data_IF_479888796263
#
_entry.id   IF_479888796263
#
_cell.length_a   1.000
_cell.length_b   1.000
_cell.length_c   1.000
_cell.angle_alpha   90.00
_cell.angle_beta   90.00
_cell.angle_gamma   90.00
#
_symmetry.space_group_name_H-M   'P 1'
#
loop_
_entity.id
_entity.type
_entity.pdbx_description
1 polymer ?
#
# COMPACT_ATOMS: atom_id res chain seq x y z
N UNK A 1 16.29 -32.73 -50.63
CA UNK A 1 17.34 -33.87 -49.81
C UNK A 1 16.40 -33.50 -48.25
N UNK A 2 16.20 -34.75 -47.81
CA UNK A 2 14.86 -34.67 -46.59
C UNK A 2 16.47 -34.93 -45.48
N UNK A 3 16.09 -33.67 -44.06
CA UNK A 3 16.56 -33.99 -42.99
C UNK A 3 17.18 -35.50 -42.61
N UNK A 4 18.26 -35.60 -42.15
CA UNK A 4 18.75 -36.66 -41.70
C UNK A 4 18.26 -36.80 -40.54
N UNK A 5 17.88 -38.55 -40.06
CA UNK A 5 17.49 -38.54 -38.11
C UNK A 5 18.63 -38.06 -37.15
N UNK A 6 19.95 -37.04 -37.40
CA UNK A 6 20.76 -36.89 -36.84
C UNK A 6 20.69 -35.19 -36.72
N UNK A 7 20.17 -34.65 -37.79
CA UNK A 7 19.48 -33.31 -38.02
C UNK A 7 18.62 -32.98 -37.30
N UNK A 8 17.50 -33.61 -37.33
CA UNK A 8 16.67 -33.63 -36.29
C UNK A 8 16.19 -33.67 -34.99
N UNK A 9 17.40 -34.66 -34.33
CA UNK A 9 17.55 -35.43 -33.27
C UNK A 9 18.10 -33.65 -32.31
N UNK A 10 19.23 -32.78 -33.09
CA UNK A 10 20.25 -31.95 -32.77
C UNK A 10 19.07 -30.41 -32.62
N UNK A 11 17.98 -30.29 -33.30
CA UNK A 11 17.12 -29.56 -33.60
C UNK A 11 16.49 -29.56 -32.40
N UNK A 12 15.55 -30.58 -32.32
CA UNK A 12 14.93 -30.92 -30.80
C UNK A 12 15.41 -31.02 -29.48
N UNK A 13 16.91 -31.42 -29.49
CA UNK A 13 17.97 -31.26 -28.08
C UNK A 13 18.09 -29.46 -27.93
N UNK A 14 18.14 -28.94 -29.11
CA UNK A 14 18.07 -27.18 -28.64
C UNK A 14 17.21 -26.59 -28.00
N UNK A 15 15.60 -26.87 -27.97
CA UNK A 15 14.52 -26.90 -28.23
C UNK A 15 14.37 -26.33 -26.71
N UNK A 16 13.75 -25.16 -25.99
CA UNK A 16 13.59 -24.98 -24.51
C UNK A 16 12.17 -25.46 -24.21
N UNK A 17 11.38 -26.10 -24.49
CA UNK A 17 10.53 -27.06 -24.93
C UNK A 17 11.36 -28.40 -24.47
N UNK A 18 10.55 -28.61 -24.13
CA UNK A 18 10.90 -30.27 -23.14
C UNK A 18 9.91 -30.99 -24.54
N UNK A 19 11.07 -32.02 -24.82
CA UNK A 19 10.07 -32.78 -25.74
C UNK A 19 10.35 -34.54 -25.16
N UNK A 20 9.39 -35.27 -25.39
CA UNK A 20 9.17 -36.60 -24.60
C UNK A 20 8.33 -37.78 -25.83
N UNK A 21 9.29 -38.50 -26.35
CA UNK A 21 8.87 -39.86 -26.58
C UNK A 21 8.64 -41.29 -26.26
N UNK A 22 7.30 -41.41 -26.48
CA UNK A 22 6.56 -42.99 -25.81
C UNK A 22 6.06 -43.77 -26.90
N UNK A 23 6.21 -44.81 -26.62
CA UNK A 23 5.56 -46.04 -27.32
C UNK A 23 4.67 -46.05 -27.15
N UNK A 24 3.51 -46.66 -28.06
CA UNK A 24 1.86 -46.91 -27.66
C UNK A 24 1.25 -47.74 -26.46
N UNK A 25 2.56 -48.61 -26.05
CA UNK A 25 2.93 -49.74 -24.67
C UNK A 25 2.96 -48.75 -23.16
N UNK A 26 3.27 -47.72 -23.53
CA UNK A 26 3.45 -47.23 -22.29
C UNK A 26 5.19 -46.61 -22.01
N UNK A 27 6.02 -47.34 -22.59
CA UNK A 27 7.25 -47.09 -21.87
C UNK A 27 7.82 -45.67 -23.28
N UNK A 28 8.62 -44.97 -22.27
CA UNK A 28 9.51 -43.42 -22.36
C UNK A 28 10.47 -43.86 -22.87
N UNK A 29 10.64 -43.79 -24.19
CA UNK A 29 11.70 -43.99 -24.86
C UNK A 29 13.10 -43.06 -25.09
N UNK A 30 12.39 -42.03 -24.87
CA UNK A 30 13.40 -40.86 -25.38
C UNK A 30 12.72 -39.14 -24.38
N UNK A 31 13.18 -38.80 -23.77
CA UNK A 31 13.32 -37.42 -23.07
C UNK A 31 14.48 -36.26 -23.59
N UNK A 32 14.37 -34.96 -23.93
CA UNK A 32 15.31 -34.14 -24.10
C UNK A 32 15.66 -33.42 -22.96
N UNK A 33 16.81 -32.82 -22.57
CA UNK A 33 17.84 -32.26 -21.37
C UNK A 33 16.44 -31.44 -20.69
N UNK A 34 15.66 -30.18 -21.57
CA UNK A 34 14.82 -29.58 -20.78
C UNK A 34 13.67 -30.22 -19.90
N UNK A 35 13.03 -31.66 -20.45
CA UNK A 35 11.93 -32.30 -20.21
C UNK A 35 12.24 -32.87 -18.59
N UNK A 36 13.34 -32.77 -18.26
CA UNK A 36 14.32 -33.86 -17.80
C UNK A 36 14.24 -32.60 -16.32
N UNK A 37 15.07 -30.76 -16.79
CA UNK A 37 15.25 -29.86 -15.91
C UNK A 37 13.70 -29.32 -15.56
N UNK A 38 12.95 -29.61 -16.56
CA UNK A 38 11.73 -28.85 -16.08
C UNK A 38 11.10 -29.61 -14.79
N UNK A 39 11.17 -31.32 -14.42
CA UNK A 39 10.94 -31.95 -13.71
C UNK A 39 11.83 -32.27 -12.49
N UNK A 40 12.97 -31.17 -12.48
CA UNK A 40 13.83 -31.57 -11.33
C UNK A 40 14.44 -33.19 -11.43
N UNK A 41 14.78 -33.12 -12.77
CA UNK A 41 15.30 -35.01 -12.92
C UNK A 41 16.54 -34.65 -14.06
N UNK A 42 17.81 -35.69 -13.61
CA UNK A 42 18.58 -35.47 -14.54
C UNK A 42 18.87 -36.76 -15.42
N UNK A 43 18.04 -37.75 -15.29
CA UNK A 43 18.03 -39.01 -16.32
C UNK A 43 16.32 -39.17 -16.22
N UNK A 44 16.24 -40.32 -17.15
CA UNK A 44 14.84 -40.63 -17.28
C UNK A 44 14.58 -42.05 -16.68
N UNK A 45 15.53 -42.50 -15.98
CA UNK A 45 15.38 -43.89 -15.14
C UNK A 45 14.71 -42.72 -13.58
N UNK A 46 14.66 -41.68 -13.53
CA UNK A 46 13.77 -40.62 -12.34
C UNK A 46 12.51 -40.60 -12.73
N UNK A 47 12.35 -41.00 -13.45
CA UNK A 47 11.14 -41.38 -13.82
C UNK A 47 9.97 -42.62 -14.35
N UNK A 48 10.86 -43.39 -14.12
CA UNK A 48 10.63 -44.77 -13.72
C UNK A 48 10.50 -45.52 -15.41
N UNK A 49 10.71 -45.03 -16.27
CA UNK A 49 10.84 -45.50 -17.97
C UNK A 49 9.78 -45.30 -17.97
N UNK A 50 8.59 -45.18 -17.48
CA UNK A 50 7.39 -45.53 -18.39
C UNK A 50 6.21 -44.59 -17.62
N UNK A 51 5.00 -44.69 -18.54
CA UNK A 51 4.03 -43.86 -18.19
C UNK A 51 3.46 -44.00 -16.69
N UNK A 52 3.49 -45.68 -16.48
CA UNK A 52 2.92 -45.60 -14.87
C UNK A 52 4.45 -45.59 -13.91
N UNK A 53 5.46 -45.37 -14.81
CA UNK A 53 6.53 -45.01 -13.16
C UNK A 53 6.21 -43.62 -13.50
N UNK A 54 6.47 -42.87 -14.27
CA UNK A 54 5.63 -41.26 -14.23
C UNK A 54 4.85 -41.36 -13.43
N UNK A 55 3.40 -41.99 -12.89
CA UNK A 55 2.26 -41.43 -12.50
C UNK A 55 3.01 -41.51 -10.77
N UNK A 56 3.76 -42.71 -10.65
CA UNK A 56 4.20 -42.71 -9.27
C UNK A 56 5.23 -41.87 -8.83
N UNK A 57 6.17 -41.42 -9.73
CA UNK A 57 6.96 -40.59 -9.82
C UNK A 57 6.77 -39.02 -9.56
N UNK A 58 5.75 -38.68 -10.03
CA UNK A 58 5.14 -36.96 -10.23
C UNK A 58 3.25 -37.31 -9.51
N UNK A 59 2.81 -36.31 -8.83
CA UNK A 59 1.81 -36.07 -8.58
C UNK A 59 1.02 -34.85 -9.69
N UNK A 60 0.31 -34.70 -10.00
CA UNK A 60 -0.04 -33.52 -11.28
C UNK A 60 -1.85 -33.07 -10.68
N UNK A 61 -1.61 -31.87 -10.61
CA UNK A 61 -2.71 -31.27 -10.03
C UNK A 61 -3.54 -30.74 -10.83
N UNK A 62 -5.06 -29.92 -10.90
CA UNK A 62 -5.30 -28.92 -12.23
C UNK A 62 -5.17 -27.48 -10.93
N UNK A 63 -5.27 -26.25 -12.28
CA UNK A 63 -4.43 -24.91 -11.54
C UNK A 63 -5.85 -24.57 -10.60
N UNK A 64 -6.73 -25.16 -9.96
CA UNK A 64 -7.32 -25.13 -9.24
C UNK A 64 -6.79 -25.81 -7.81
N UNK A 65 -5.82 -26.30 -7.84
CA UNK A 65 -5.17 -26.82 -6.75
C UNK A 65 -5.54 -28.83 -6.91
N UNK A 66 -7.16 -28.79 -7.34
CA UNK A 66 -7.73 -30.31 -7.55
C UNK A 66 -6.12 -31.51 -7.75
N UNK A 67 -6.37 -32.26 -7.20
CA UNK A 67 -5.47 -33.76 -7.78
C UNK A 67 -6.34 -33.99 -9.25
N UNK A 68 -5.30 -34.31 -9.52
CA UNK A 68 -5.60 -34.78 -11.51
C UNK A 68 -5.64 -36.42 -11.36
N UNK A 69 -6.87 -36.78 -12.00
CA UNK A 69 -6.86 -38.27 -11.65
C UNK A 69 -5.96 -38.81 -12.50
N UNK A 70 -5.10 -39.92 -12.06
CA UNK A 70 -4.10 -40.27 -12.81
C UNK A 70 -4.19 -40.55 -14.56
N UNK A 71 -5.32 -41.44 -15.00
CA UNK A 71 -6.19 -41.61 -16.20
C UNK A 71 -6.08 -39.96 -17.37
N UNK A 72 -6.32 -38.91 -15.98
CA UNK A 72 -6.50 -37.83 -17.06
C UNK A 72 -5.25 -37.08 -17.02
N UNK A 73 -3.67 -37.66 -16.83
CA UNK A 73 -2.66 -37.35 -17.07
C UNK A 73 -2.08 -36.87 -19.01
N UNK A 74 -1.20 -36.13 -19.07
CA UNK A 74 -0.79 -36.16 -20.43
C UNK A 74 -0.63 -37.07 -21.49
N UNK A 75 0.29 -37.66 -20.33
CA UNK A 75 0.83 -38.89 -20.87
C UNK A 75 -0.40 -40.35 -20.99
N UNK A 76 -0.86 -40.13 -19.98
CA UNK A 76 -1.70 -41.28 -19.85
C UNK A 76 -3.12 -40.86 -20.83
N UNK A 77 -3.38 -39.87 -20.86
CA UNK A 77 -4.33 -39.62 -22.51
C UNK A 77 -3.38 -39.83 -23.84
N UNK A 78 -2.75 -39.48 -24.15
CA UNK A 78 -1.74 -40.35 -25.23
C UNK A 78 -1.87 -41.89 -25.52
N UNK A 79 -1.17 -42.55 -24.10
CA UNK A 79 -1.53 -44.07 -24.39
C UNK A 79 -2.68 -44.12 -24.77
N UNK A 80 -3.85 -43.51 -24.58
CA UNK A 80 -5.00 -43.81 -25.06
C UNK A 80 -5.61 -43.22 -26.87
N UNK A 81 -4.51 -43.01 -27.19
CA UNK A 81 -5.09 -41.51 -28.38
C UNK A 81 -5.62 -40.47 -28.36
N UNK A 82 -5.73 -40.02 -27.00
CA UNK A 82 -6.12 -38.82 -27.27
C UNK A 82 -4.93 -37.65 -27.78
N UNK A 83 -5.10 -37.08 -28.40
CA UNK A 83 -4.66 -35.55 -29.13
C UNK A 83 -4.97 -34.60 -28.30
N UNK A 84 -4.10 -33.33 -27.58
CA UNK A 84 -4.88 -32.27 -26.79
C UNK A 84 -3.58 -31.33 -27.04
N UNK A 85 -4.48 -30.10 -26.97
CA UNK A 85 -3.51 -28.49 -26.77
C UNK A 85 -3.83 -27.67 -26.00
N UNK A 86 -2.98 -27.39 -25.29
CA UNK A 86 -2.81 -26.13 -24.07
C UNK A 86 -3.44 -26.64 -22.99
N UNK A 87 -3.03 -28.02 -22.64
CA UNK A 87 -3.32 -28.24 -21.03
C UNK A 87 -2.21 -27.61 -20.11
N UNK A 88 -2.60 -27.09 -19.19
CA UNK A 88 -1.95 -26.63 -17.77
C UNK A 88 -2.00 -27.56 -16.72
N UNK A 89 -0.51 -27.68 -15.92
CA UNK A 89 -0.45 -28.89 -14.63
C UNK A 89 0.47 -27.80 -13.71
N UNK A 90 -0.02 -28.54 -12.87
CA UNK A 90 1.04 -28.06 -11.65
C UNK A 90 1.72 -29.30 -11.77
N UNK A 91 2.66 -29.66 -11.43
CA UNK A 91 3.38 -30.99 -11.25
C UNK A 91 4.73 -30.99 -9.87
N UNK A 92 4.07 -31.94 -9.18
CA UNK A 92 5.17 -31.70 -8.42
C UNK A 92 6.19 -33.76 -8.04
N UNK A 93 6.74 -33.35 -7.13
CA UNK A 93 7.71 -35.26 -7.26
C UNK A 93 6.63 -35.48 -5.67
N UNK A 94 6.33 -36.84 -6.35
CA UNK A 94 5.69 -37.49 -5.61
C UNK A 94 5.90 -37.48 -4.00
N UNK A 95 5.79 -37.18 -2.48
CA UNK A 95 5.80 -37.35 -1.26
C UNK A 95 6.71 -35.95 -1.08
N UNK A 96 6.95 -35.37 -2.07
CA UNK A 96 7.52 -33.61 -1.66
C UNK A 96 6.43 -32.67 -0.77
N UNK A 97 6.66 -32.10 -0.08
CA UNK A 97 5.35 -30.78 0.40
C UNK A 97 5.93 -29.58 -0.51
N UNK A 98 6.90 -29.32 -0.94
CA UNK A 98 7.11 -28.30 -2.21
C UNK A 98 8.29 -28.86 -3.28
N UNK A 99 8.35 -28.77 -4.24
CA UNK A 99 7.47 -27.41 -5.41
C UNK A 99 6.72 -28.15 -6.32
N UNK A 100 5.81 -26.59 -6.52
CA UNK A 100 5.11 -27.05 -7.79
C UNK A 100 5.55 -26.29 -8.84
N UNK A 101 6.60 -27.18 -10.32
CA UNK A 101 6.40 -26.69 -11.64
C UNK A 101 5.33 -26.28 -12.22
N UNK A 102 5.24 -25.29 -12.69
CA UNK A 102 3.72 -24.93 -13.94
C UNK A 102 3.82 -25.27 -15.30
N UNK A 103 3.61 -26.39 -15.82
CA UNK A 103 3.60 -27.26 -17.14
C UNK A 103 2.71 -26.98 -18.24
N UNK A 104 3.08 -26.10 -18.76
CA UNK A 104 1.74 -25.99 -20.25
C UNK A 104 2.60 -27.23 -21.02
N UNK A 105 1.33 -28.61 -21.54
CA UNK A 105 1.57 -29.62 -22.52
C UNK A 105 0.55 -29.61 -23.70
N UNK A 106 1.20 -30.16 -24.58
CA UNK A 106 0.64 -30.62 -25.88
C UNK A 106 0.94 -32.25 -26.12
N UNK A 107 -0.37 -32.47 -26.82
CA UNK A 107 0.03 -34.30 -27.00
C UNK A 107 0.04 -34.33 -28.56
N UNK A 108 0.92 -35.24 -29.09
CA UNK A 108 -0.02 -35.74 -30.60
C UNK A 108 0.31 -37.32 -30.77
N UNK A 109 -0.36 -38.08 -31.45
CA UNK A 109 -0.61 -39.27 -31.59
C UNK A 109 -0.42 -39.28 -33.10
N UNK A 110 0.77 -39.90 -33.52
CA UNK A 110 1.47 -39.75 -34.66
C UNK A 110 1.05 -41.44 -34.89
N UNK A 111 0.47 -41.64 -36.13
CA UNK A 111 -0.18 -43.10 -36.52
C UNK A 111 0.56 -43.47 -37.53
N UNK A 112 0.67 -44.82 -38.18
CA UNK A 112 1.34 -45.60 -39.31
C UNK A 112 0.60 -46.37 -39.89
N UNK A 113 -0.12 -46.68 -40.89
CA UNK A 113 -0.98 -47.77 -41.37
C UNK A 113 -2.42 -47.99 -40.26
N UNK A 114 -2.59 -46.35 -39.86
CA UNK A 114 -4.11 -46.58 -39.11
C UNK A 114 -3.83 -47.32 -37.60
N UNK A 115 -2.70 -47.20 -37.24
CA UNK A 115 -2.04 -47.40 -36.02
C UNK A 115 -0.96 -46.51 -35.14
N UNK A 116 -1.44 -46.52 -34.00
CA UNK A 116 -0.32 -45.59 -33.48
C UNK A 116 0.75 -46.14 -33.53
N UNK A 117 2.02 -45.40 -34.11
CA UNK A 117 2.93 -45.62 -34.07
C UNK A 117 4.52 -44.69 -32.95
N UNK A 118 4.08 -43.65 -32.73
CA UNK A 118 4.99 -42.94 -31.69
C UNK A 118 3.92 -42.10 -31.28
N UNK A 119 3.95 -41.85 -30.06
CA UNK A 119 2.97 -40.45 -29.01
C UNK A 119 3.96 -39.27 -28.88
N UNK A 120 4.13 -38.35 -28.94
CA UNK A 120 4.86 -36.88 -28.58
C UNK A 120 3.85 -36.09 -27.58
N UNK A 121 4.74 -36.16 -26.55
CA UNK A 121 4.36 -35.06 -25.56
C UNK A 121 5.75 -33.82 -25.78
N UNK A 122 4.71 -32.35 -25.78
CA UNK A 122 5.53 -31.06 -25.83
C UNK A 122 5.70 -30.74 -24.62
N UNK A 123 6.35 -30.18 -23.54
CA UNK A 123 5.82 -29.45 -22.53
C UNK A 123 7.04 -27.84 -22.37
N UNK A 124 6.15 -26.61 -21.91
CA UNK A 124 7.04 -25.92 -21.58
C UNK A 124 6.64 -25.35 -20.09
N UNK A 125 7.72 -24.92 -19.95
CA UNK A 125 8.07 -24.25 -18.23
C UNK A 125 7.38 -22.74 -18.34
N UNK A 126 5.95 -22.80 -17.76
CA UNK A 126 5.55 -21.65 -17.25
C UNK A 126 5.69 -21.02 -15.78
N UNK A 127 6.38 -22.00 -15.35
CA UNK A 127 6.28 -21.58 -13.80
C UNK A 127 6.86 -20.52 -13.25
N UNK A 128 7.73 -19.24 -13.94
CA UNK A 128 8.34 -18.20 -13.31
C UNK A 128 7.14 -16.93 -13.55
N UNK A 129 6.25 -17.32 -14.67
CA UNK A 129 5.33 -16.44 -15.54
C UNK A 129 4.37 -16.53 -14.65
N UNK A 130 3.64 -17.98 -13.80
CA UNK A 130 2.33 -17.76 -12.91
C UNK A 130 2.69 -17.76 -11.84
N UNK A 131 4.15 -17.87 -11.40
CA UNK A 131 4.63 -17.56 -9.53
C UNK A 131 4.81 -15.97 -9.39
N UNK A 132 5.19 -15.09 -10.78
CA UNK A 132 4.89 -13.52 -10.85
C UNK A 132 3.80 -13.32 -11.18
N UNK A 133 2.68 -13.62 -11.45
CA UNK A 133 1.46 -13.23 -11.28
C UNK A 133 0.81 -13.80 -10.07
N UNK A 134 1.28 -14.35 -9.75
CA UNK A 134 0.33 -15.09 -7.90
C UNK A 134 1.24 -13.93 -7.02
N UNK A 135 2.52 -13.93 -7.06
CA UNK A 135 3.14 -12.66 -5.93
C UNK A 135 2.63 -11.54 -6.54
N UNK A 136 2.44 -11.01 -7.86
CA UNK A 136 2.07 -9.75 -8.00
C UNK A 136 0.84 -9.64 -7.29
N UNK A 137 -0.38 -10.43 -7.24
CA UNK A 137 -1.60 -10.25 -6.95
C UNK A 137 -1.31 -10.39 -5.79
N UNK A 138 -0.53 -11.19 -4.55
CA UNK A 138 -0.73 -11.24 -3.25
C UNK A 138 0.12 -9.84 -2.72
N UNK A 139 1.08 -9.37 -3.28
CA UNK A 139 1.56 -8.15 -2.85
C UNK A 139 0.90 -6.91 -2.98
N UNK A 140 -0.20 -6.94 -4.18
CA UNK A 140 -1.25 -5.56 -4.71
C UNK A 140 -2.14 -5.56 -3.83
N UNK A 141 -2.76 -6.89 -3.48
CA UNK A 141 -3.37 -7.26 -2.09
C UNK A 141 -3.12 -6.91 -0.82
N UNK A 142 -2.11 -7.65 -0.24
CA UNK A 142 -1.47 -7.29 0.96
C UNK A 142 -1.54 -5.37 1.02
N UNK A 143 -0.85 -4.96 0.20
CA UNK A 143 -0.45 -3.51 0.22
C UNK A 143 -1.91 -2.59 1.14
N UNK A 144 -1.83 -2.08 2.39
CA UNK A 144 -3.08 -1.26 2.81
C UNK A 144 -3.28 -0.23 2.15
N UNK A 145 -1.69 0.50 1.30
CA UNK A 145 -2.25 1.70 0.67
C UNK A 145 -3.12 1.70 -0.63
N UNK A 146 -3.96 2.47 -0.98
CA UNK A 146 -5.51 2.19 -1.32
C UNK A 146 -4.73 2.27 -2.87
N UNK A 147 -5.22 1.56 -3.57
CA UNK A 147 -4.42 1.70 -5.12
C UNK A 147 -5.92 0.91 -6.37
N UNK A 148 -5.31 1.13 -7.04
CA UNK A 148 -6.32 0.42 -8.76
C UNK A 148 -5.01 0.33 -9.90
N UNK A 149 -5.63 -0.28 -10.85
CA UNK A 149 -5.01 -0.71 -11.87
C UNK A 149 -5.71 0.05 -13.39
N UNK A 150 -5.85 0.42 -14.32
CA UNK A 150 -6.22 0.98 -15.44
C UNK A 150 -5.31 0.64 -16.80
N UNK A 151 -5.59 -0.46 -17.12
CA UNK A 151 -5.23 -0.70 -18.28
C UNK A 151 -5.14 0.70 -19.40
N UNK A 152 -3.67 0.86 -20.04
CA UNK A 152 -3.97 1.64 -20.76
C UNK A 152 -4.18 1.75 -22.54
N UNK A 153 -4.49 0.25 -22.73
CA UNK A 153 -5.18 0.22 -24.34
C UNK A 153 -6.71 0.46 -24.58
N UNK A 154 -7.34 0.35 -23.55
CA UNK A 154 -8.75 0.68 -23.61
C UNK A 154 -9.32 1.68 -22.38
N UNK A 155 -8.30 1.72 -21.41
CA UNK A 155 -9.25 2.73 -20.17
C UNK A 155 -9.66 2.18 -19.54
N UNK A 156 -9.23 0.87 -19.31
CA UNK A 156 -10.30 -0.04 -17.95
C UNK A 156 -9.90 -0.09 -17.10
N UNK A 157 -10.70 0.10 -15.80
CA UNK A 157 -10.35 -0.53 -14.24
C UNK A 157 -10.04 -2.38 -14.43
N UNK A 158 -8.71 -2.95 -14.58
CA UNK A 158 -8.13 -4.16 -14.26
C UNK A 158 -8.34 -4.98 -12.85
N UNK A 159 -7.64 -4.19 -12.10
CA UNK A 159 -7.57 -4.48 -10.77
C UNK A 159 -7.55 -3.60 -9.66
N UNK A 160 -8.08 -3.77 -8.67
CA UNK A 160 -8.15 -2.86 -7.53
C UNK A 160 -7.87 -3.71 -6.33
N UNK A 161 -7.26 -2.82 -5.21
CA UNK A 161 -6.73 -3.53 -4.07
C UNK A 161 -7.95 -3.23 -2.64
N UNK A 162 -7.69 -4.17 -1.92
CA UNK A 162 -8.77 -3.89 -0.36
C UNK A 162 -8.27 -2.56 0.07
N UNK A 163 -7.67 -1.98 -0.07
CA UNK A 163 -6.72 -0.61 0.49
C UNK A 163 -7.97 0.73 -0.04
N UNK A 164 -8.34 0.49 -1.65
CA UNK A 164 -8.77 1.32 -1.68
C UNK A 164 -10.54 1.10 -2.14
N UNK A 165 -10.76 -0.41 -1.80
CA UNK A 165 -11.91 -0.58 -1.57
C UNK A 165 -12.91 -0.40 -0.13
N UNK A 166 -12.22 -0.31 0.72
CA UNK A 166 -12.03 0.37 2.50
C UNK A 166 -11.83 2.05 2.13
N UNK A 167 -11.05 2.75 1.25
CA UNK A 167 -11.11 4.10 1.39
C UNK A 167 -12.58 4.56 0.63
N UNK A 168 -12.92 3.81 -0.34
CA UNK A 168 -13.94 4.38 -1.71
C UNK A 168 -15.54 3.50 -0.87
N UNK A 169 -15.37 2.62 -0.38
CA UNK A 169 -16.79 1.77 -0.08
C UNK A 169 -17.56 0.99 -1.31
N UNK A 170 -16.84 0.79 -2.85
CA UNK A 170 -16.98 0.48 -3.51
C UNK A 170 -16.70 -0.74 -3.96
N UNK A 171 -17.71 -2.11 -4.37
CA UNK A 171 -17.65 -3.24 -4.52
C UNK A 171 -16.49 -2.98 -5.73
N UNK A 172 -16.01 -4.46 -5.54
CA UNK A 172 -14.68 -4.82 -6.49
C UNK A 172 -15.42 -5.12 -7.85
N UNK A 173 -16.65 -6.06 -8.07
CA UNK A 173 -17.70 -6.06 -9.62
C UNK A 173 -18.04 -5.12 -9.58
N UNK A 174 -18.04 -3.74 -8.84
CA UNK A 174 -18.69 -2.60 -9.41
C UNK A 174 -17.84 -1.87 -10.20
N UNK A 175 -16.42 -2.24 -9.83
CA UNK A 175 -15.12 -1.10 -10.70
C UNK A 175 -14.80 -2.21 -11.83
N UNK A 176 -14.17 -3.07 -11.38
CA UNK A 176 -13.09 -4.01 -12.26
C UNK A 176 -14.18 -4.33 -13.58
N UNK A 177 -13.68 -4.07 -14.81
CA UNK A 177 -14.27 -3.65 -16.11
C UNK A 177 -14.74 -2.70 -16.55
N UNK A 178 -15.36 -1.96 -15.68
CA UNK A 178 -15.61 -0.31 -16.05
C UNK A 178 -14.48 0.38 -16.92
N UNK A 179 -14.93 1.15 -17.67
CA UNK A 179 -13.98 2.36 -18.02
C UNK A 179 -13.92 3.48 -17.78
N UNK A 180 -12.26 4.23 -17.43
CA UNK A 180 -12.48 5.33 -16.84
C UNK A 180 -13.39 6.41 -17.04
N UNK A 181 -14.37 6.26 -18.30
CA UNK A 181 -15.41 7.20 -18.53
C UNK A 181 -16.47 7.19 -17.86
N UNK A 182 -16.51 5.33 -17.37
CA UNK A 182 -18.15 5.05 -16.78
C UNK A 182 -18.04 5.27 -14.90
N UNK A 183 -16.69 5.60 -14.29
CA UNK A 183 -15.93 5.55 -13.01
C UNK A 183 -14.62 6.39 -13.21
N UNK A 184 -15.41 7.64 -13.39
CA UNK A 184 -14.13 8.54 -13.73
C UNK A 184 -13.38 9.50 -12.24
N UNK A 185 -12.73 8.97 -11.77
CA UNK A 185 -11.56 8.79 -10.76
C UNK A 185 -10.64 10.35 -10.59
N UNK A 186 -10.74 11.13 -12.20
CA UNK A 186 -10.20 12.37 -12.46
C UNK A 186 -10.83 13.10 -12.40
N UNK A 187 -12.25 13.25 -12.53
CA UNK A 187 -13.07 13.94 -12.93
C UNK A 187 -13.14 15.38 -11.77
N UNK A 188 -12.57 15.30 -10.64
CA UNK A 188 -12.51 16.31 -9.91
C UNK A 188 -11.14 16.58 -8.95
N UNK A 189 -10.09 16.30 -10.11
CA UNK A 189 -9.02 16.53 -9.74
C UNK A 189 -8.57 17.47 -9.83
N UNK A 190 -7.76 18.58 -9.10
CA UNK A 190 -7.26 19.81 -9.49
C UNK A 190 -7.33 19.94 -10.81
N UNK A 191 -5.86 19.57 -11.32
CA UNK A 191 -5.86 19.77 -12.93
C UNK A 191 -6.30 18.33 -13.93
N UNK A 192 -7.67 18.18 -13.65
CA UNK A 192 -8.44 16.89 -14.23
C UNK A 192 -8.12 16.71 -15.89
N UNK A 193 -7.86 18.30 -16.81
CA UNK A 193 -7.41 17.78 -17.95
C UNK A 193 -6.18 17.65 -18.39
N UNK A 194 -5.11 17.93 -17.59
CA UNK A 194 -3.84 17.85 -17.54
C UNK A 194 -3.47 16.18 -17.15
N UNK A 195 -4.54 16.20 -16.18
CA UNK A 195 -4.04 14.49 -15.77
C UNK A 195 -4.81 13.08 -16.53
N UNK A 196 -5.85 13.59 -16.91
CA UNK A 196 -6.35 13.01 -18.24
C UNK A 196 -5.63 12.35 -19.53
N UNK A 197 -5.12 14.01 -19.93
CA UNK A 197 -4.35 13.81 -20.88
C UNK A 197 -2.76 12.75 -20.89
N UNK A 198 -2.13 12.76 -19.60
CA UNK A 198 -0.67 12.11 -19.09
C UNK A 198 -1.54 10.64 -19.03
N UNK A 199 -2.63 10.29 -18.29
CA UNK A 199 -3.40 9.41 -18.33
C UNK A 199 -3.40 8.34 -19.75
N UNK A 200 -3.71 9.41 -20.95
CA UNK A 200 -4.32 8.36 -22.17
C UNK A 200 -2.76 8.62 -22.91
N UNK A 201 -1.66 9.25 -22.44
CA UNK A 201 -0.19 9.05 -22.77
C UNK A 201 0.31 8.33 -22.43
N UNK A 202 0.02 7.68 -21.27
CA UNK A 202 0.95 6.64 -20.62
C UNK A 202 2.14 7.51 -19.71
N UNK A 203 1.66 8.14 -19.70
CA UNK A 203 2.91 9.36 -18.80
C UNK A 203 2.49 9.95 -17.25
N UNK A 204 3.12 9.72 -16.68
CA UNK A 204 3.30 10.40 -15.22
C UNK A 204 2.07 11.15 -14.77
N UNK A 205 0.88 10.87 -13.67
CA UNK A 205 -0.17 11.87 -13.04
C UNK A 205 0.74 12.43 -12.18
N UNK A 206 1.03 13.53 -11.70
CA UNK A 206 1.90 13.77 -10.77
C UNK A 206 0.64 13.73 -9.16
N UNK A 207 1.13 13.91 -8.16
CA UNK A 207 0.67 13.83 -7.16
C UNK A 207 -0.36 14.94 -6.88
N UNK A 208 -1.47 15.25 -7.03
CA UNK A 208 -2.52 16.08 -6.67
C UNK A 208 -3.77 16.00 -6.14
N UNK A 209 -4.78 17.24 -5.21
CA UNK A 209 -5.76 16.60 -4.74
C UNK A 209 -6.67 16.47 -5.89
N UNK A 210 -7.78 15.71 -4.88
CA UNK A 210 -8.62 15.24 -6.06
C UNK A 210 -9.86 14.79 -5.18
N UNK A 211 -11.50 15.19 -5.16
CA UNK A 211 -12.43 14.21 -5.13
C UNK A 211 -12.73 13.21 -5.41
N UNK A 212 -12.46 12.12 -4.86
CA UNK A 212 -12.80 10.84 -4.83
C UNK A 212 -14.67 10.31 -4.80
N UNK A 213 -15.28 10.03 -5.92
CA UNK A 213 -16.86 9.59 -6.20
C UNK A 213 -17.17 8.49 -5.24
N UNK A 214 -17.98 8.36 -4.26
CA UNK A 214 -18.33 7.59 -3.56
C UNK A 214 -19.72 6.61 -3.89
N UNK A 215 -20.14 5.51 -3.41
CA UNK A 215 -21.57 4.61 -4.51
C UNK A 215 -22.90 5.19 -3.78
N UNK A 216 -22.70 5.81 -2.72
CA UNK A 216 -23.49 6.94 -2.04
C UNK A 216 -23.90 8.27 -2.79
N UNK A 217 -23.10 9.03 -3.80
CA UNK A 217 -22.96 9.80 -4.64
C UNK A 217 -22.27 11.08 -3.79
N UNK A 218 -22.02 11.04 -2.39
CA UNK A 218 -21.10 11.71 -1.41
C UNK A 218 -19.37 11.69 -2.51
N UNK A 219 -18.43 12.68 -2.05
CA UNK A 219 -16.92 12.51 -2.49
C UNK A 219 -16.24 12.45 -0.92
N UNK A 220 -15.11 11.89 -1.78
CA UNK A 220 -13.60 11.92 -0.44
C UNK A 220 -13.13 12.63 -0.95
N UNK A 221 -12.04 13.53 0.34
CA UNK A 221 -11.14 14.59 -0.53
C UNK A 221 -10.14 13.18 -0.24
N UNK A 222 -8.88 13.18 -0.84
CA UNK A 222 -7.89 12.29 -1.33
C UNK A 222 -6.78 13.12 -2.22
N UNK A 223 -5.34 12.91 -1.67
CA UNK A 223 -4.30 12.91 -2.84
C UNK A 223 -4.41 11.63 -3.70
N UNK A 224 -3.98 11.99 -4.77
CA UNK A 224 -3.95 10.87 -6.14
C UNK A 224 -2.96 10.93 -7.07
N UNK A 225 -2.05 10.25 -7.29
CA UNK A 225 -1.10 10.01 -8.21
C UNK A 225 -0.81 8.92 -8.89
N UNK A 226 -0.35 8.88 -10.24
CA UNK A 226 -0.83 7.72 -11.39
C UNK A 226 0.64 7.84 -12.17
N UNK A 227 1.44 6.40 -12.02
CA UNK A 227 2.57 5.78 -12.65
C UNK A 227 1.97 4.73 -13.58
N UNK A 228 2.93 5.13 -14.72
CA UNK A 228 2.77 3.73 -15.48
C UNK A 228 3.41 2.83 -15.77
N UNK A 229 3.00 1.69 -15.76
CA UNK A 229 3.79 0.39 -15.30
C UNK A 229 3.22 -0.89 -16.08
N UNK A 230 4.26 -2.01 -15.99
CA UNK A 230 4.42 -2.74 -16.76
C UNK A 230 3.42 -3.86 -16.72
N UNK A 231 2.43 -5.06 -16.88
CA UNK A 231 1.97 -5.84 -15.55
C UNK A 231 2.20 -7.64 -16.99
N UNK A 232 2.59 -8.33 -15.95
CA UNK A 232 3.13 -9.38 -17.01
C UNK A 232 2.03 -9.93 -18.51
N UNK A 233 3.22 -10.39 -19.32
CA UNK A 233 2.47 -10.47 -20.48
C UNK A 233 2.77 -8.93 -21.67
N UNK A 234 3.50 -7.91 -20.50
CA UNK A 234 3.72 -6.76 -21.76
C UNK A 234 2.82 -5.44 -21.61
N UNK A 235 1.58 -5.98 -21.26
CA UNK A 235 0.13 -5.36 -21.04
C UNK A 235 0.99 -3.88 -20.25
N UNK A 236 0.75 -2.85 -20.93
CA UNK A 236 0.55 -1.29 -20.53
C UNK A 236 -0.45 -1.15 -19.51
N UNK A 237 0.12 -0.33 -18.21
CA UNK A 237 -0.96 -0.27 -17.26
C UNK A 237 -0.59 1.10 -16.92
N UNK A 238 -1.54 1.72 -16.12
CA UNK A 238 -1.16 3.19 -15.02
C UNK A 238 -1.69 2.44 -13.70
N UNK A 239 -0.99 2.69 -12.55
CA UNK A 239 -1.31 2.52 -11.60
C UNK A 239 -1.49 3.79 -10.91
N UNK A 240 -3.01 3.52 -10.14
CA UNK A 240 -3.39 4.90 -9.09
C UNK A 240 -3.39 4.79 -7.73
N UNK A 241 -2.28 5.48 -7.11
CA UNK A 241 -2.54 4.84 -5.49
C UNK A 241 -3.49 6.58 -4.74
N UNK A 242 -3.77 6.46 -3.48
CA UNK A 242 -4.60 7.66 -3.16
C UNK A 242 -4.20 7.86 -1.60
N UNK A 243 -4.53 8.47 -1.33
CA UNK A 243 -4.03 8.91 0.51
C UNK A 243 -5.51 9.75 0.86
N UNK A 244 -5.96 9.29 2.03
CA UNK A 244 -6.84 9.69 2.85
C UNK A 244 -6.78 11.91 3.32
N UNK A 245 -7.13 12.34 3.13
CA UNK A 245 -6.49 13.63 3.64
C UNK A 245 -7.47 14.20 4.56
N UNK A 246 -8.47 13.39 5.00
CA UNK A 246 -9.64 13.76 5.80
C UNK A 246 -9.24 13.17 7.72
N UNK A 247 -8.45 12.42 7.53
CA UNK A 247 -7.91 12.57 9.14
C UNK A 247 -7.22 13.88 9.13
N UNK A 248 -6.25 13.88 8.46
CA UNK A 248 -5.38 15.21 8.84
C UNK A 248 -5.75 16.52 9.19
N UNK A 249 -6.98 16.78 8.23
CA UNK A 249 -8.07 17.89 8.30
C UNK A 249 -8.51 18.39 9.45
N UNK A 250 -9.27 16.79 10.21
CA UNK A 250 -9.91 16.87 11.18
C UNK A 250 -9.13 17.24 12.03
N UNK A 251 -7.93 16.45 12.43
CA UNK A 251 -6.67 16.61 13.40
C UNK A 251 -6.49 18.03 13.59
N UNK A 252 -6.09 18.48 12.39
CA UNK A 252 -6.09 20.39 11.91
C UNK A 252 -6.83 21.28 12.60
N UNK A 253 -7.93 21.03 12.39
CA UNK A 253 -9.39 21.65 12.60
C UNK A 253 -9.63 21.61 13.88
N UNK A 254 -9.57 20.16 14.84
CA UNK A 254 -9.79 20.21 15.93
C UNK A 254 -8.74 20.95 16.68
N UNK A 255 -7.43 20.64 16.37
CA UNK A 255 -6.37 21.57 17.06
C UNK A 255 -6.58 23.01 16.83
N UNK A 256 -6.89 23.39 15.80
CA UNK A 256 -7.54 25.00 15.35
C UNK A 256 -8.59 25.48 16.89
N UNK A 257 -9.06 24.57 16.92
CA UNK A 257 -10.68 24.61 17.43
C UNK A 257 -10.44 25.10 19.08
N UNK A 258 -9.55 23.98 19.51
CA UNK A 258 -8.99 23.80 21.05
C UNK A 258 -8.07 25.56 21.21
N UNK A 259 -7.49 25.68 20.23
CA UNK A 259 -6.51 26.43 20.89
C UNK A 259 -7.35 28.42 20.56
N UNK A 260 -8.01 28.62 19.74
CA UNK A 260 -9.47 29.55 19.83
C UNK A 260 -10.12 29.41 20.62
N UNK A 261 -10.65 28.21 21.61
CA UNK A 261 -11.27 27.97 22.71
C UNK A 261 -10.44 28.75 23.87
N UNK A 262 -9.36 28.00 23.58
CA UNK A 262 -8.23 28.53 25.26
C UNK A 262 -7.59 29.79 24.99
N UNK A 263 -7.52 30.30 23.73
CA UNK A 263 -7.30 32.17 23.67
C UNK A 263 -8.71 32.86 23.84
N UNK A 264 -9.51 32.19 23.76
CA UNK A 264 -10.94 32.96 24.22
C UNK A 264 -11.24 32.84 25.33
N UNK A 265 -11.17 31.86 26.26
CA UNK A 265 -10.83 31.60 27.35
C UNK A 265 -10.08 32.40 28.24
N UNK A 266 -9.02 32.33 28.27
CA UNK A 266 -8.06 33.16 28.61
C UNK A 266 -8.59 34.61 28.35
N UNK A 267 -8.73 35.41 26.88
CA UNK A 267 -8.90 36.87 26.66
C UNK A 267 -9.62 37.62 27.84
N UNK A 268 -10.97 36.18 27.99
CA UNK A 268 -12.35 37.19 28.84
C UNK A 268 -12.40 36.47 29.90
N UNK A 269 -11.45 36.03 30.30
CA UNK A 269 -11.72 35.24 32.15
C UNK A 269 -11.75 36.60 33.17
N UNK A 270 -12.77 36.43 33.89
CA UNK A 270 -13.22 38.11 34.62
C UNK A 270 -12.07 37.86 35.80
N UNK A 271 -10.80 36.86 35.98
CA UNK A 271 -9.42 37.48 36.70
C UNK A 271 -8.86 37.18 35.80
N UNK A 272 -7.91 38.78 36.55
CA UNK A 272 -6.34 39.14 35.91
C UNK A 272 -5.75 37.85 35.75
N UNK A 273 -5.12 38.00 34.89
CA UNK A 273 -4.21 36.63 34.53
C UNK A 273 -3.09 37.32 33.84
N UNK A 274 -1.85 36.58 34.44
CA UNK A 274 -0.72 37.01 33.21
C UNK A 274 -0.05 36.06 33.47
N UNK A 275 0.74 35.65 31.97
CA UNK A 275 1.31 34.74 31.40
C UNK A 275 2.84 35.00 31.48
N UNK A 276 3.91 34.34 32.86
CA UNK A 276 5.42 34.73 32.10
C UNK A 276 6.64 33.69 31.91
N UNK A 277 7.42 33.61 31.17
CA UNK A 277 8.89 32.47 30.92
C UNK A 277 9.01 32.45 32.48
N UNK A 278 9.33 31.32 32.62
CA UNK A 278 10.00 30.39 33.90
C UNK A 278 11.49 31.02 33.38
N UNK A 279 12.23 31.12 32.65
CA UNK A 279 13.99 31.97 31.93
C UNK A 279 13.33 33.75 32.20
N UNK A 280 13.96 34.26 33.22
CA UNK A 280 13.84 35.95 32.75
C UNK A 280 12.89 36.13 33.13
N UNK A 281 11.64 35.37 33.39
CA UNK A 281 10.28 36.27 33.75
C UNK A 281 9.81 37.29 33.23
N UNK A 282 9.77 36.68 31.92
CA UNK A 282 8.73 37.77 30.77
C UNK A 282 7.63 37.73 30.56
N UNK A 283 7.02 38.46 30.19
CA UNK A 283 5.74 38.63 30.25
C UNK A 283 5.23 38.15 29.06
N UNK A 284 4.55 37.44 28.77
CA UNK A 284 4.45 36.46 27.51
C UNK A 284 3.16 36.89 27.18
N UNK A 285 1.82 37.11 28.07
CA UNK A 285 0.84 37.18 27.36
C UNK A 285 0.00 38.08 29.12
N UNK A 286 -1.45 38.70 28.76
CA UNK A 286 -1.96 39.10 29.77
C UNK A 286 -3.54 39.01 29.44
N UNK A 287 -4.52 38.88 29.97
CA UNK A 287 -6.40 39.19 29.76
C UNK A 287 -6.28 40.30 30.01
N UNK A 288 -7.87 40.00 29.44
CA UNK A 288 -8.26 41.12 29.20
C UNK A 288 -8.43 42.25 30.98
N UNK A 289 -8.82 41.14 31.76
CA UNK A 289 -9.23 41.91 33.54
C UNK A 289 -7.79 42.16 34.10
N UNK A 290 -6.68 41.82 33.26
CA UNK A 290 -5.54 42.14 33.74
C UNK A 290 -5.36 43.40 33.93
N UNK A 291 -5.42 43.87 32.27
CA UNK A 291 -5.21 45.27 32.00
C UNK A 291 -6.26 45.98 32.25
N UNK A 292 -7.53 46.04 32.65
CA UNK A 292 -8.29 46.55 33.12
C UNK A 292 -8.37 46.88 34.63
N UNK A 293 -7.66 45.67 35.71
CA UNK A 293 -7.30 45.48 37.06
C UNK A 293 -6.25 47.31 37.07
N UNK A 294 -4.95 47.04 36.23
CA UNK A 294 -4.13 47.52 36.09
C UNK A 294 -3.58 49.00 35.01
N UNK A 295 -4.73 49.13 34.39
CA UNK A 295 -4.63 50.95 33.81
C UNK A 295 -3.55 50.49 32.70
N UNK A 296 -2.83 49.43 32.51
CA UNK A 296 -1.80 48.81 31.49
C UNK A 296 -1.88 48.72 29.89
N UNK A 297 -1.68 49.19 29.23
CA UNK A 297 -1.37 48.61 27.60
C UNK A 297 -1.04 47.65 27.37
N UNK A 298 -1.60 46.72 26.37
CA UNK A 298 -1.28 45.77 25.97
C UNK A 298 -0.08 45.31 25.41
N UNK A 299 0.44 46.51 24.49
CA UNK A 299 2.08 46.24 24.12
C UNK A 299 3.23 47.13 24.77
N UNK A 300 2.67 47.59 26.42
CA UNK A 300 3.67 48.31 27.27
C UNK A 300 3.95 47.42 28.19
N UNK A 301 3.01 46.10 28.62
CA UNK A 301 3.49 44.92 29.79
C UNK A 301 3.86 43.48 28.57
N UNK A 302 3.66 43.38 27.16
CA UNK A 302 3.88 42.25 26.68
C UNK A 302 5.58 42.18 26.39
N UNK A 303 6.64 40.99 26.66
CA UNK A 303 7.78 41.20 26.64
C UNK A 303 8.64 42.07 27.69
N UNK A 304 7.71 42.93 28.38
CA UNK A 304 8.41 43.16 29.69
C UNK A 304 8.69 42.03 30.59
N UNK A 305 9.72 42.93 31.90
CA UNK A 305 9.53 42.01 32.90
C UNK A 305 8.73 42.46 33.94
N UNK A 306 8.11 41.85 35.10
CA UNK A 306 7.07 42.86 36.07
C UNK A 306 7.97 43.58 36.54
N UNK A 307 9.58 43.21 37.33
CA UNK A 307 10.29 44.66 37.77
C UNK A 307 10.16 46.04 36.73
N UNK A 308 10.16 45.44 35.39
CA UNK A 308 10.51 46.71 34.55
C UNK A 308 9.21 47.50 34.51
N UNK A 309 7.97 47.09 34.76
CA UNK A 309 7.14 47.70 35.41
C UNK A 309 6.76 48.07 36.97
N UNK A 310 7.44 48.10 37.36
CA UNK A 310 7.46 48.27 38.76
C UNK A 310 5.67 47.19 39.64
N UNK A 311 5.40 45.94 38.76
CA UNK A 311 3.87 45.64 39.07
C UNK A 311 3.78 45.30 40.57
N UNK A 312 4.63 44.66 41.27
CA UNK A 312 4.54 44.73 42.80
C UNK A 312 4.88 45.74 43.96
N UNK A 313 4.33 45.86 44.43
CA UNK A 313 4.53 46.80 46.22
C UNK A 313 5.89 47.08 46.31
N UNK A 314 6.81 45.74 46.48
CA UNK A 314 8.51 45.69 46.89
C UNK A 314 9.65 45.17 45.78
N UNK A 315 10.30 45.38 45.61
CA UNK A 315 11.47 43.81 45.07
C UNK A 315 11.71 43.16 46.02
N UNK A 316 11.45 43.09 47.24
CA UNK A 316 11.15 41.89 48.21
C UNK A 316 10.40 40.52 48.09
N UNK A 317 9.02 41.21 47.84
CA UNK A 317 7.79 40.82 47.64
C UNK A 317 7.98 40.01 45.93
N UNK A 318 8.15 40.57 44.90
CA UNK A 318 8.30 39.93 43.63
C UNK A 318 9.86 38.70 43.62
N UNK A 319 10.62 39.08 44.41
CA UNK A 319 11.97 37.89 44.36
C UNK A 319 11.40 36.62 45.19
N UNK A 320 10.82 37.56 46.41
CA UNK A 320 9.73 35.83 47.06
C UNK A 320 9.00 35.15 46.29
N UNK A 321 8.20 35.67 45.33
CA UNK A 321 7.04 35.30 44.57
C UNK A 321 7.84 34.25 43.02
N UNK A 322 8.76 35.01 42.77
CA UNK A 322 9.41 34.32 41.40
C UNK A 322 10.68 32.93 42.30
N UNK A 323 11.19 33.44 43.59
CA UNK A 323 11.44 31.88 44.11
C UNK A 323 10.38 30.92 44.50
N UNK A 324 9.44 31.70 45.00
CA UNK A 324 8.77 30.12 45.13
C UNK A 324 7.96 29.58 44.00
N UNK A 325 8.00 29.99 42.95
CA UNK A 325 7.23 29.54 41.73
C UNK A 325 8.36 28.88 40.95
N UNK A 326 9.98 29.26 41.17
CA UNK A 326 10.84 28.80 40.58
C UNK A 326 11.24 27.36 41.09
N UNK A 327 11.26 27.68 43.16
CA UNK A 327 11.55 25.68 43.93
C UNK A 327 10.10 25.35 43.96
N UNK A 328 9.38 25.32 43.92
CA UNK A 328 7.63 24.76 44.32
C UNK A 328 7.09 24.43 42.76
N UNK A 329 7.23 25.11 42.14
CA UNK A 329 6.33 25.26 41.08
C UNK A 329 4.97 25.87 40.70
N UNK A 330 4.15 26.50 41.99
CA UNK A 330 3.23 27.27 42.49
C UNK A 330 2.65 27.52 43.19
N UNK A 331 2.09 28.23 43.64
CA UNK A 331 1.20 28.68 45.19
C UNK A 331 0.29 29.38 45.16
N UNK A 332 -0.76 29.39 45.98
CA UNK A 332 -2.34 29.54 46.00
C UNK A 332 -2.85 30.06 47.33
N UNK A 333 -3.30 31.24 47.07
CA UNK A 333 -3.99 32.26 48.06
C UNK A 333 -3.28 32.89 48.44
N UNK A 334 -2.02 33.45 47.79
CA UNK A 334 -1.40 34.39 48.22
C UNK A 334 -1.72 35.29 48.36
N UNK A 335 -2.06 36.55 49.37
CA UNK A 335 -2.47 37.40 49.33
C UNK A 335 -0.69 39.03 48.97
N UNK A 336 -0.71 39.53 47.97
CA UNK A 336 -0.44 40.35 47.53
C UNK A 336 -0.72 41.67 47.22
N UNK A 337 0.13 42.81 47.17
CA UNK A 337 0.25 44.19 46.71
C UNK A 337 0.42 44.65 45.12
N UNK A 338 0.00 44.48 44.05
CA UNK A 338 0.10 44.89 42.71
C UNK A 338 0.32 46.60 42.83
N UNK A 339 0.87 47.17 41.96
CA UNK A 339 1.26 48.64 41.20
C UNK A 339 0.04 48.91 40.14
N UNK A 340 -0.91 49.70 39.74
CA UNK A 340 -1.44 49.95 38.83
C UNK A 340 -0.46 50.82 37.80
N UNK A 341 -0.71 51.57 37.04
CA UNK A 341 0.28 52.46 36.05
C UNK A 341 0.14 53.88 36.60
N UNK A 342 -1.05 53.85 37.47
CA UNK A 342 -0.94 55.55 38.46
C UNK A 342 -0.28 55.01 39.55
N UNK A 343 0.41 53.68 39.63
CA UNK A 343 1.21 54.20 40.97
C UNK A 343 0.02 53.49 42.33
N UNK A 344 -1.44 53.27 42.19
CA UNK A 344 -2.15 52.65 43.17
C UNK A 344 -1.58 51.37 43.43
N UNK A 345 -2.08 51.24 45.06
CA UNK A 345 -1.61 49.49 45.04
C UNK A 345 -2.93 49.20 45.20
N UNK A 346 -3.58 48.07 45.04
CA UNK A 346 -4.52 47.09 44.74
C UNK A 346 -4.04 45.64 45.67
N UNK A 347 -4.69 45.80 46.31
CA UNK A 347 -4.87 44.02 47.64
C UNK A 347 -5.03 43.02 46.63
N UNK A 348 -4.20 42.11 46.00
CA UNK A 348 -4.89 40.90 45.37
C UNK A 348 -4.73 39.60 45.81
N UNK A 349 -5.43 38.33 46.03
CA UNK A 349 -5.07 37.09 46.13
C UNK A 349 -4.53 36.32 44.61
N UNK A 350 -3.46 36.35 44.73
CA UNK A 350 -2.80 35.62 43.92
C UNK A 350 -2.28 34.10 43.89
N UNK A 351 -2.88 33.47 42.34
CA UNK A 351 -2.28 32.05 42.49
C UNK A 351 -1.21 31.53 41.56
N UNK A 352 -0.65 31.03 41.11
CA UNK A 352 0.70 30.57 40.30
C UNK A 352 0.52 29.43 40.21
N UNK A 353 1.15 28.86 38.77
CA UNK A 353 1.47 27.62 38.50
C UNK A 353 1.97 27.63 37.31
N UNK A 354 2.86 26.99 37.31
CA UNK A 354 3.68 26.01 36.01
C UNK A 354 3.53 25.65 35.17
N UNK A 355 3.21 25.68 33.92
CA UNK A 355 2.95 24.92 33.00
C UNK A 355 3.72 24.58 31.59
N UNK A 356 3.77 23.80 30.64
CA UNK A 356 4.93 23.49 29.76
C UNK A 356 4.14 23.65 28.91
N UNK A 357 4.53 24.53 27.85
CA UNK A 357 3.73 24.98 26.50
C UNK A 357 5.06 24.46 25.55
N UNK A 358 4.59 23.51 24.64
CA UNK A 358 5.51 23.66 23.70
C UNK A 358 6.97 23.05 24.27
N UNK A 359 6.84 22.58 25.10
CA UNK A 359 8.11 21.57 25.27
C UNK A 359 8.85 23.48 26.19
N UNK A 360 8.22 23.77 26.26
CA UNK A 360 9.11 25.53 26.93
C UNK A 360 8.42 25.92 28.55
N UNK A 361 8.85 26.04 29.53
CA UNK A 361 8.66 26.34 30.87
C UNK A 361 8.46 27.46 30.99
#
# INVERSE_FOLDING_TARGET
TRPDRAQLHRIVEGLSDGVVLIEPDGEIVWANEAALVMHGCTALSDWGGTVKGYQQAFDLRLRDGQPMPKAAYPMARLCRGESFEDVVVDVRKAGQEEPDWVHTARGFVLDRDGKPDCLVLIIGDATEAYEAGERFESMFNANPAPALIVRLADLRYVRVNEGFLDLSGWERDAIVGRSVYELDILAQAADSDSAKARLTEGRIVPQMEAELPLPNGDSKLVLLAGHPAEMPNNEACMIFTFADLEPRRRAETALRQSEERFATAFRFAPVPMLLTSLDGHRILNVNHAFLALTDWGLESVVGRKPAEIELFESSATRREIEKTVSESGSFRGYELQIKTRTGELVTCLASAETVTINGQY
#
